data_IF_056601537492
#
_entry.id   IF_056601537492
#
_cell.length_a   1.000
_cell.length_b   1.000
_cell.length_c   1.000
_cell.angle_alpha   90.00
_cell.angle_beta   90.00
_cell.angle_gamma   90.00
#
_symmetry.space_group_name_H-M   'P 1'
#
loop_
_entity.id
_entity.type
_entity.pdbx_description
1 polymer ?
#
# COMPACT_ATOMS: atom_id res chain seq x y z
N UNK A 1 2.47 10.06 36.23
CA UNK A 1 3.48 9.00 35.31
C UNK A 1 4.93 8.95 35.40
N UNK A 2 5.32 8.08 35.76
CA UNK A 2 6.70 8.36 35.43
C UNK A 2 7.31 8.58 34.11
N UNK A 3 8.57 8.77 33.82
CA UNK A 3 8.66 9.44 32.21
C UNK A 3 9.15 8.13 31.37
N UNK A 4 8.96 6.91 32.00
CA UNK A 4 9.26 5.80 31.10
C UNK A 4 7.78 5.76 30.65
N UNK A 5 7.22 6.03 31.22
CA UNK A 5 5.34 5.52 31.28
C UNK A 5 5.01 6.58 29.73
N UNK A 6 5.24 7.80 30.05
CA UNK A 6 4.81 8.38 28.93
C UNK A 6 5.57 8.55 27.65
N UNK A 7 7.01 8.25 27.55
CA UNK A 7 7.79 7.19 26.64
C UNK A 7 6.76 6.32 25.81
N UNK A 8 7.00 5.16 26.25
CA UNK A 8 6.05 3.99 25.66
C UNK A 8 4.24 4.47 25.10
N UNK A 9 3.98 5.19 26.05
CA UNK A 9 2.68 6.09 25.93
C UNK A 9 2.45 6.56 24.58
N UNK A 10 3.55 7.12 24.58
CA UNK A 10 3.63 8.17 23.30
C UNK A 10 4.06 7.06 22.15
N UNK A 11 4.79 6.27 21.81
CA UNK A 11 5.72 4.94 20.87
C UNK A 11 3.64 4.57 20.35
N UNK A 12 3.12 4.60 21.36
CA UNK A 12 1.97 3.34 20.99
C UNK A 12 0.59 4.50 20.79
N UNK A 13 0.89 5.69 20.53
CA UNK A 13 -0.28 6.84 20.02
C UNK A 13 0.21 6.70 18.57
N UNK A 14 1.28 6.60 18.42
CA UNK A 14 2.23 6.53 16.72
C UNK A 14 2.31 5.13 16.11
N UNK A 15 2.94 4.17 16.83
CA UNK A 15 2.97 2.71 16.05
C UNK A 15 1.85 2.31 16.27
N UNK A 16 0.67 3.09 17.00
CA UNK A 16 -0.54 2.03 17.09
C UNK A 16 -1.95 3.09 17.32
N UNK A 17 -3.23 2.33 17.80
CA UNK A 17 -3.92 3.22 17.86
C UNK A 17 -4.06 3.93 19.49
N UNK A 18 -3.08 3.96 20.62
CA UNK A 18 -3.20 3.91 21.91
C UNK A 18 -2.59 2.79 22.59
N UNK A 19 -2.91 2.71 23.88
CA UNK A 19 -2.55 1.52 25.07
C UNK A 19 -3.47 1.61 26.09
N UNK A 20 -4.58 1.03 26.72
CA UNK A 20 -4.61 1.23 28.06
C UNK A 20 -3.20 0.98 28.68
N UNK A 21 -3.84 0.85 30.20
CA UNK A 21 -2.69 1.42 31.18
C UNK A 21 -2.18 -0.03 31.81
N UNK A 22 -3.01 -1.29 31.32
CA UNK A 22 -2.58 -2.17 31.68
C UNK A 22 -1.35 -2.78 30.51
N UNK A 23 -1.61 -2.61 29.14
CA UNK A 23 -0.66 -2.68 27.90
C UNK A 23 0.63 -1.70 28.32
N UNK A 24 0.42 -0.80 28.53
CA UNK A 24 1.51 0.17 29.08
C UNK A 24 2.35 -0.87 30.30
N UNK A 25 2.01 -1.25 31.37
CA UNK A 25 3.00 -1.96 31.91
C UNK A 25 3.32 -2.79 31.49
N UNK A 26 2.84 -3.76 30.75
CA UNK A 26 2.93 -5.24 30.08
C UNK A 26 4.17 -4.61 29.53
N UNK A 27 4.07 -3.58 28.16
CA UNK A 27 5.49 -3.03 27.22
C UNK A 27 6.50 -2.94 28.42
N UNK A 28 6.23 -1.57 29.41
CA UNK A 28 7.27 -1.13 30.53
C UNK A 28 8.14 -3.00 30.95
N UNK A 29 7.49 -3.49 31.06
CA UNK A 29 8.19 -4.96 31.51
C UNK A 29 9.21 -5.67 30.62
N UNK A 30 8.57 -5.68 29.52
CA UNK A 30 9.83 -5.91 28.05
C UNK A 30 10.62 -4.64 27.98
N UNK A 31 10.59 -3.78 28.22
CA UNK A 31 11.40 -2.97 28.00
C UNK A 31 11.56 -2.14 26.68
N UNK A 32 12.05 -0.94 26.33
CA UNK A 32 11.51 0.17 25.19
C UNK A 32 11.78 -0.51 23.68
N UNK A 33 13.27 -1.32 24.07
CA UNK A 33 13.26 -1.83 23.06
C UNK A 33 12.67 -2.83 22.21
N UNK A 34 12.73 -4.01 23.20
CA UNK A 34 12.00 -5.24 23.10
C UNK A 34 10.65 -5.12 22.79
N UNK A 35 9.88 -4.10 23.24
CA UNK A 35 8.52 -3.31 22.45
C UNK A 35 8.79 -3.05 21.01
N UNK A 36 9.59 -2.27 21.03
CA UNK A 36 9.76 -1.88 19.28
C UNK A 36 10.08 -2.95 18.66
N UNK A 37 11.06 -4.25 19.36
CA UNK A 37 11.57 -5.16 18.26
C UNK A 37 10.11 -6.01 18.00
N UNK A 38 9.08 -6.35 19.01
CA UNK A 38 7.67 -6.97 18.54
C UNK A 38 6.98 -6.29 17.24
N UNK A 39 7.02 -4.89 18.06
CA UNK A 39 6.28 -4.26 16.66
C UNK A 39 6.58 -4.38 15.44
N UNK A 40 8.01 -4.15 15.19
CA UNK A 40 8.44 -4.32 14.03
C UNK A 40 8.52 -5.59 13.42
N UNK A 41 8.33 -6.95 14.20
CA UNK A 41 8.40 -8.31 13.70
C UNK A 41 7.19 -8.97 14.59
N UNK A 42 5.87 -8.60 14.51
CA UNK A 42 4.75 -8.68 14.86
C UNK A 42 4.08 -9.87 14.74
N UNK A 43 5.07 -11.10 14.20
CA UNK A 43 4.77 -12.53 14.45
C UNK A 43 3.19 -12.60 13.74
N UNK A 44 2.72 -13.86 14.00
CA UNK A 44 1.16 -14.02 13.87
C UNK A 44 0.19 -13.10 14.67
N UNK A 45 -0.23 -12.49 13.56
CA UNK A 45 -1.85 -11.30 14.25
C UNK A 45 -2.61 -12.56 14.88
N UNK A 46 -3.23 -11.70 16.39
CA UNK A 46 -4.76 -12.80 16.79
C UNK A 46 -5.41 -11.01 16.86
N UNK A 47 -6.42 -11.30 16.74
CA UNK A 47 -7.81 -10.55 16.98
C UNK A 47 -9.28 -11.22 16.93
N UNK A 48 -9.88 -10.50 17.36
CA UNK A 48 -11.43 -11.00 17.17
C UNK A 48 -11.81 -11.86 16.38
N UNK A 49 -12.21 -12.89 16.82
CA UNK A 49 -12.64 -13.86 15.71
C UNK A 49 -13.73 -13.39 14.99
N UNK A 50 -14.18 -13.84 13.85
CA UNK A 50 -14.96 -13.29 12.29
C UNK A 50 -16.16 -13.76 13.31
N UNK A 51 -16.60 -15.06 13.75
CA UNK A 51 -17.57 -15.88 13.84
C UNK A 51 -18.26 -15.13 15.44
N UNK A 52 -17.89 -14.47 16.12
CA UNK A 52 -17.65 -13.67 16.96
C UNK A 52 -18.59 -12.21 16.90
N UNK A 53 -17.55 -11.46 15.40
CA UNK A 53 -18.07 -10.57 15.27
C UNK A 53 -19.57 -10.68 14.22
N UNK A 54 -19.43 -11.39 14.19
CA UNK A 54 -20.56 -11.98 12.69
C UNK A 54 -21.76 -12.43 13.48
N UNK A 55 -21.51 -12.70 14.34
CA UNK A 55 -23.33 -13.02 15.28
C UNK A 55 -24.03 -12.00 15.70
N UNK A 56 -23.46 -10.51 16.00
CA UNK A 56 -23.54 -9.39 16.57
C UNK A 56 -23.74 -8.66 15.54
N UNK A 57 -23.28 -9.07 14.41
CA UNK A 57 -22.88 -7.63 13.29
C UNK A 57 -22.56 -8.98 12.29
N UNK A 58 -24.48 -9.06 11.55
CA UNK A 58 -24.45 -10.03 10.66
C UNK A 58 -23.97 -9.42 8.73
N UNK A 59 -24.41 -7.76 9.50
CA UNK A 59 -23.81 -7.44 7.88
C UNK A 59 -22.86 -7.31 7.56
N UNK A 60 -21.83 -7.71 8.29
CA UNK A 60 -20.24 -8.37 7.96
C UNK A 60 -19.77 -9.51 7.40
N UNK A 61 -21.39 -9.87 7.04
CA UNK A 61 -20.76 -11.55 6.65
C UNK A 61 -20.92 -10.81 4.78
N UNK A 62 -21.12 -10.14 4.61
CA UNK A 62 -21.48 -9.09 3.12
C UNK A 62 -19.96 -8.29 2.69
N UNK A 63 -19.26 -8.48 2.84
CA UNK A 63 -18.05 -8.04 2.68
C UNK A 63 -18.28 -7.27 1.16
N UNK A 64 -19.25 -7.40 0.43
CA UNK A 64 -19.21 -6.78 -1.02
C UNK A 64 -19.81 -5.36 -0.62
N UNK A 65 -20.13 -4.70 0.31
CA UNK A 65 -21.35 -3.58 0.00
C UNK A 65 -19.79 -2.95 1.48
N UNK A 66 -19.83 -1.67 0.93
CA UNK A 66 -18.93 -0.71 2.33
C UNK A 66 -19.11 -0.75 3.24
N UNK A 67 -20.60 -0.50 4.00
CA UNK A 67 -20.43 -0.71 5.35
C UNK A 67 -20.10 -2.02 5.83
N UNK A 68 -20.42 -3.37 5.81
CA UNK A 68 -19.75 -4.31 6.00
C UNK A 68 -18.76 -4.03 5.95
N UNK A 69 -17.56 -4.10 4.79
CA UNK A 69 -16.28 -4.42 4.78
C UNK A 69 -15.21 -3.27 5.46
N UNK A 70 -15.92 -2.15 5.64
CA UNK A 70 -15.37 -1.06 6.94
C UNK A 70 -15.36 -1.44 7.97
N UNK A 71 -16.57 -1.84 8.52
CA UNK A 71 -16.79 -2.10 10.04
C UNK A 71 -16.15 -3.50 10.06
N UNK A 72 -16.05 -4.71 8.76
CA UNK A 72 -14.78 -5.61 9.28
C UNK A 72 -13.36 -4.82 9.54
N UNK A 73 -13.04 -4.15 9.05
CA UNK A 73 -11.40 -3.76 8.90
C UNK A 73 -11.20 -2.90 10.63
N UNK A 74 -12.17 -2.58 10.29
CA UNK A 74 -12.07 -1.23 11.88
C UNK A 74 -12.28 -2.30 13.06
N UNK A 75 -12.73 -3.31 12.71
CA UNK A 75 -13.06 -4.22 13.83
C UNK A 75 -11.33 -5.07 14.40
N UNK A 76 -10.93 -5.55 13.26
CA UNK A 76 -9.50 -5.75 13.66
C UNK A 76 -8.51 -4.65 13.75
N UNK A 77 -8.39 -3.53 13.37
CA UNK A 77 -8.02 -2.30 14.34
C UNK A 77 -8.13 -2.50 15.53
N UNK A 78 -9.31 -2.36 15.51
CA UNK A 78 -9.45 -2.13 17.23
C UNK A 78 -9.33 -3.48 18.17
N UNK A 79 -8.82 -4.86 17.40
CA UNK A 79 -8.99 -5.83 18.47
C UNK A 79 -7.19 -6.58 17.90
N UNK A 80 -6.71 -6.63 17.17
CA UNK A 80 -5.70 -6.42 16.76
C UNK A 80 -4.68 -6.82 18.14
N UNK A 81 -3.53 -8.05 18.08
CA UNK A 81 -2.26 -8.40 18.90
C UNK A 81 -1.57 -7.02 18.30
N UNK A 82 -1.50 -6.99 16.74
CA UNK A 82 -0.07 -6.36 15.84
C UNK A 82 -0.90 -4.89 15.13
N UNK A 83 -0.32 -3.76 16.42
CA UNK A 83 -1.00 -2.60 16.39
C UNK A 83 -0.56 -1.76 14.61
N UNK A 84 1.10 -1.77 15.32
CA UNK A 84 1.60 -1.59 14.11
C UNK A 84 1.25 -2.08 12.82
N UNK A 85 1.17 -3.46 12.61
CA UNK A 85 0.81 -3.94 11.06
C UNK A 85 -0.36 -3.44 10.54
N UNK A 86 -1.42 -3.00 11.49
CA UNK A 86 -2.68 -2.42 11.17
C UNK A 86 -2.94 -0.73 10.96
N UNK A 87 -1.52 -0.15 11.68
CA UNK A 87 -1.68 1.08 11.42
C UNK A 87 -0.29 1.71 9.88
N UNK A 88 0.68 0.72 10.12
CA UNK A 88 1.53 1.01 8.79
C UNK A 88 0.16 0.81 7.64
N UNK A 89 -0.89 -0.67 7.53
CA UNK A 89 -1.61 -1.01 6.67
C UNK A 89 -2.64 0.54 6.33
N UNK A 90 -2.67 1.08 7.40
CA UNK A 90 -3.97 2.69 6.91
C UNK A 90 -2.79 3.59 6.55
N UNK A 91 -1.90 3.60 6.74
CA UNK A 91 -0.88 4.83 6.25
C UNK A 91 -0.61 3.76 4.43
N UNK A 92 -0.55 2.84 4.38
CA UNK A 92 -0.81 2.74 3.15
C UNK A 92 -2.13 3.05 1.99
N UNK A 93 -2.86 2.18 2.59
CA UNK A 93 -4.38 2.87 2.48
C UNK A 93 -4.66 4.04 1.80
N UNK A 94 -3.87 5.28 2.71
CA UNK A 94 -3.88 6.26 2.95
C UNK A 94 -3.30 6.84 1.61
N UNK A 95 -2.03 6.33 1.44
CA UNK A 95 -0.71 6.62 0.25
C UNK A 95 -1.33 6.64 -0.75
N UNK A 96 -2.05 5.28 -1.04
CA UNK A 96 -2.20 4.38 -2.44
C UNK A 96 -3.69 4.54 -2.48
N UNK A 97 -4.40 5.66 -2.69
CA UNK A 97 -5.59 5.77 -2.14
C UNK A 97 -6.28 5.41 -3.49
N UNK A 98 -7.65 4.72 -2.94
CA UNK A 98 -8.54 3.68 -3.75
C UNK A 98 -9.93 3.88 -3.66
N UNK A 99 -10.78 3.66 -3.85
CA UNK A 99 -12.08 4.61 -3.59
C UNK A 99 -13.02 3.97 -4.35
N UNK A 100 -14.21 3.45 -3.03
CA UNK A 100 -15.36 2.66 -3.67
C UNK A 100 -16.28 2.88 -4.46
N UNK A 101 -16.68 4.51 -4.49
CA UNK A 101 -17.04 5.39 -5.52
C UNK A 101 -16.96 5.03 -7.00
N UNK A 102 -15.57 4.67 -7.25
CA UNK A 102 -14.77 4.24 -8.74
C UNK A 102 -15.04 2.42 -8.79
N UNK A 103 -15.02 1.72 -7.86
CA UNK A 103 -14.65 0.54 -8.07
C UNK A 103 -15.94 0.43 -7.82
N UNK A 104 -17.25 0.13 -6.78
CA UNK A 104 -17.78 -0.14 -6.66
C UNK A 104 -18.12 -2.12 -6.51
N UNK A 105 -17.06 -1.98 -5.96
CA UNK A 105 -16.48 -3.28 -5.33
C UNK A 105 -15.88 -3.53 -4.03
N UNK A 106 -16.46 -3.56 -2.89
CA UNK A 106 -15.67 -2.93 -1.63
C UNK A 106 -14.75 -4.25 -1.70
N UNK A 107 -14.68 -5.49 -2.12
CA UNK A 107 -13.62 -6.61 -1.42
C UNK A 107 -12.71 -6.56 -2.28
N UNK A 108 -12.69 -5.95 -3.38
CA UNK A 108 -11.55 -5.46 -3.85
C UNK A 108 -10.51 -4.62 -3.23
N UNK A 109 -11.51 -3.62 -2.33
CA UNK A 109 -10.50 -2.83 -1.58
C UNK A 109 -9.95 -3.65 -0.50
N UNK A 110 -10.70 -4.94 0.28
CA UNK A 110 -10.25 -5.55 1.25
C UNK A 110 -9.04 -6.37 0.98
N UNK A 111 -9.10 -6.83 -0.36
CA UNK A 111 -7.83 -7.96 -0.90
C UNK A 111 -6.63 -6.81 -0.80
N UNK A 112 -6.89 -5.69 -1.58
CA UNK A 112 -5.83 -4.35 -1.35
C UNK A 112 -5.06 -4.22 0.36
N UNK A 113 -6.07 -3.86 0.80
CA UNK A 113 -5.71 -3.90 2.26
C UNK A 113 -5.03 -5.10 3.18
N UNK A 114 -5.19 -6.46 2.13
CA UNK A 114 -4.41 -7.47 2.68
C UNK A 114 -2.91 -7.51 2.15
N UNK A 115 -3.13 -7.31 0.80
CA UNK A 115 -1.79 -6.92 0.21
C UNK A 115 -0.85 -5.85 0.89
N UNK A 116 -1.58 -4.82 1.14
CA UNK A 116 -0.77 -3.94 2.25
C UNK A 116 -0.41 -4.50 3.41
N UNK A 117 -0.99 -5.39 4.01
CA UNK A 117 -0.50 -6.42 5.41
C UNK A 117 0.57 -7.36 5.05
N UNK A 118 0.68 -7.87 3.89
CA UNK A 118 1.17 -8.50 3.23
C UNK A 118 2.99 -8.36 2.86
N UNK A 119 2.71 -6.99 2.68
CA UNK A 119 3.90 -5.80 1.67
C UNK A 119 4.02 -5.26 2.52
N UNK A 120 3.57 -4.56 3.27
CA UNK A 120 3.80 -2.92 3.87
C UNK A 120 5.02 -2.89 5.09
N UNK A 121 5.68 -4.32 5.36
CA UNK A 121 6.87 -4.18 5.91
C UNK A 121 7.80 -4.35 5.04
N UNK A 122 7.52 -5.08 4.21
CA UNK A 122 8.71 -5.90 3.10
C UNK A 122 9.71 -4.69 2.22
N UNK A 123 10.05 -5.24 1.01
CA UNK A 123 10.74 -3.97 0.57
C UNK A 123 9.78 -3.57 -0.45
N UNK A 124 9.85 -2.04 -0.53
CA UNK A 124 9.25 -1.11 -1.50
C UNK A 124 9.00 -1.38 -2.66
N UNK A 125 10.03 -2.10 -2.95
CA UNK A 125 10.32 -2.94 -4.70
C UNK A 125 8.80 -3.57 -4.76
N UNK A 126 8.48 -4.80 -3.51
CA UNK A 126 7.68 -5.92 -3.76
C UNK A 126 6.11 -5.31 -3.74
N UNK A 127 6.68 -4.43 -2.55
CA UNK A 127 5.15 -3.34 -2.46
C UNK A 127 4.76 -2.66 -3.62
N UNK A 128 5.22 -1.82 -4.47
CA UNK A 128 4.97 -1.20 -5.60
C UNK A 128 4.64 -1.92 -6.75
N UNK A 129 5.53 -3.21 -7.15
CA UNK A 129 4.93 -4.63 -7.78
C UNK A 129 3.55 -5.03 -7.54
N UNK A 130 3.32 -5.34 -6.19
CA UNK A 130 2.05 -5.48 -5.98
C UNK A 130 1.01 -5.20 -5.96
N UNK A 131 0.90 -3.59 -5.49
CA UNK A 131 0.04 -2.61 -5.89
C UNK A 131 0.13 -2.02 -7.83
N UNK A 132 0.81 -2.48 -8.56
CA UNK A 132 0.68 -2.25 -9.80
C UNK A 132 -0.16 -3.55 -11.21
N UNK A 133 -0.11 -4.23 -9.84
CA UNK A 133 -1.00 -5.64 -10.02
C UNK A 133 -2.35 -5.58 -8.85
N UNK A 134 -2.41 -4.85 -8.27
CA UNK A 134 -3.67 -4.88 -7.58
C UNK A 134 -4.75 -4.51 -8.60
N UNK A 135 -5.68 -5.98 -8.41
CA UNK A 135 -7.39 -5.49 -9.44
C UNK A 135 -7.73 -3.89 -8.61
N UNK A 136 -7.64 -3.46 -7.61
CA UNK A 136 -8.73 -1.99 -7.39
C UNK A 136 -7.68 -1.35 -7.86
N UNK A 137 -6.25 -0.83 -7.65
CA UNK A 137 -5.46 -0.28 -8.45
C UNK A 137 -5.69 -0.18 -9.76
N UNK A 138 -5.24 -0.78 -10.28
CA UNK A 138 -5.32 -0.74 -12.01
C UNK A 138 -6.56 -0.60 -12.53
N UNK A 139 -7.68 -0.34 -11.32
CA UNK A 139 -8.86 0.13 -12.40
C UNK A 139 -9.70 1.92 -12.00
N UNK A 140 -8.41 1.91 -10.82
CA UNK A 140 -8.50 2.90 -9.99
C UNK A 140 -8.06 4.13 -11.14
N UNK A 141 -6.70 4.02 -11.79
CA UNK A 141 -6.06 4.45 -12.34
C UNK A 141 -5.80 4.12 -14.18
N UNK A 142 -7.11 3.24 -14.21
CA UNK A 142 -7.86 3.20 -15.58
C UNK A 142 -6.61 2.27 -16.51
N UNK A 143 -5.63 2.15 -15.85
CA UNK A 143 -4.46 0.78 -16.70
C UNK A 143 -5.23 0.07 -17.34
N UNK A 144 -6.34 -0.87 -17.03
CA UNK A 144 -7.40 -1.75 -17.76
C UNK A 144 -7.65 -1.23 -19.29
N UNK A 145 -7.35 -0.29 -20.21
CA UNK A 145 -7.23 0.92 -20.91
C UNK A 145 -6.10 1.20 -21.51
N UNK A 146 -5.08 1.19 -21.16
CA UNK A 146 -3.74 1.15 -21.43
C UNK A 146 -3.03 0.04 -22.32
N UNK A 147 -2.95 0.49 -23.30
CA UNK A 147 -3.30 -0.30 -24.41
C UNK A 147 -1.93 -0.16 -25.17
N UNK A 148 -0.89 -0.74 -26.02
CA UNK A 148 0.13 -0.12 -27.20
C UNK A 148 -0.22 0.62 -28.10
N UNK A 149 -1.52 0.24 -28.48
CA UNK A 149 -2.20 0.95 -29.45
C UNK A 149 -2.99 2.32 -29.06
N UNK A 150 -2.71 2.48 -27.86
CA UNK A 150 -3.43 3.60 -27.18
C UNK A 150 -3.00 4.07 -25.76
N UNK A 151 -1.63 4.39 -25.27
CA UNK A 151 -1.52 4.63 -24.64
C UNK A 151 -2.19 5.36 -23.44
N UNK A 152 -2.36 5.22 -22.10
CA UNK A 152 -2.99 5.79 -21.11
C UNK A 152 -2.00 5.76 -19.78
N UNK A 153 -1.53 6.94 -19.59
CA UNK A 153 -0.35 8.01 -18.92
C UNK A 153 -0.59 8.19 -17.27
N UNK A 154 -2.63 7.93 -17.09
CA UNK A 154 -2.54 8.08 -15.64
C UNK A 154 -1.59 7.49 -14.60
N UNK A 155 -1.74 6.09 -14.78
CA UNK A 155 -1.17 4.99 -13.89
C UNK A 155 1.15 5.41 -14.13
N UNK A 156 1.49 5.44 -15.22
CA UNK A 156 2.65 6.34 -15.05
C UNK A 156 2.96 7.42 -14.34
N UNK A 157 2.35 8.42 -14.48
CA UNK A 157 2.59 9.58 -13.78
C UNK A 157 2.03 9.61 -12.19
N UNK A 158 1.08 8.45 -12.06
CA UNK A 158 0.82 8.64 -10.64
C UNK A 158 1.54 7.72 -9.89
N UNK A 159 1.97 6.70 -10.58
CA UNK A 159 3.33 5.81 -9.79
C UNK A 159 4.85 6.90 -9.64
N UNK A 160 5.01 7.75 -10.27
CA UNK A 160 6.10 8.73 -10.29
C UNK A 160 5.49 9.98 -9.26
N UNK A 161 4.79 10.07 -9.35
CA UNK A 161 4.30 11.43 -8.89
C UNK A 161 3.81 11.42 -7.30
N UNK A 162 2.92 10.79 -7.32
CA UNK A 162 2.02 10.28 -6.16
C UNK A 162 2.52 9.50 -5.10
N UNK A 163 3.43 8.45 -5.69
CA UNK A 163 3.41 7.28 -5.09
C UNK A 163 4.86 6.63 -4.95
N UNK A 164 5.61 7.43 -5.65
CA UNK A 164 7.23 7.48 -5.48
C UNK A 164 8.43 8.58 -5.49
N UNK A 165 8.28 9.54 -5.98
CA UNK A 165 9.35 10.05 -6.25
C UNK A 165 8.70 11.56 -5.72
N UNK A 166 7.81 11.81 -6.64
CA UNK A 166 7.36 13.79 -5.85
C UNK A 166 7.34 14.22 -7.56
N UNK A 167 6.76 15.47 -7.44
CA UNK A 167 7.20 16.33 -8.55
C UNK A 167 8.33 16.68 -8.59
N UNK A 168 8.97 16.61 -9.67
CA UNK A 168 10.28 17.74 -10.05
C UNK A 168 11.65 17.11 -10.47
N UNK A 169 11.09 15.31 -10.63
CA UNK A 169 12.12 14.62 -10.17
C UNK A 169 12.38 13.77 -11.32
N UNK A 170 11.21 13.77 -12.37
CA UNK A 170 11.06 13.41 -13.73
C UNK A 170 10.79 14.20 -15.01
N UNK A 171 11.26 13.38 -16.44
CA UNK A 171 10.83 14.07 -16.95
C UNK A 171 9.25 13.74 -17.86
N UNK A 172 8.64 14.44 -18.80
CA UNK A 172 6.96 13.77 -19.24
C UNK A 172 7.79 12.77 -20.30
N UNK A 173 8.60 12.77 -20.55
CA UNK A 173 9.58 11.33 -21.51
C UNK A 173 9.45 10.15 -20.64
N UNK A 174 9.52 10.48 -19.39
CA UNK A 174 9.78 9.74 -18.55
C UNK A 174 8.11 8.77 -18.32
N UNK A 175 7.33 9.68 -17.98
CA UNK A 175 5.83 9.04 -18.04
C UNK A 175 5.53 8.60 -18.59
N UNK A 176 5.74 8.97 -20.12
CA UNK A 176 5.57 7.90 -21.57
C UNK A 176 5.60 6.84 -21.69
N UNK A 177 7.26 6.70 -21.18
CA UNK A 177 7.72 5.37 -21.05
C UNK A 177 7.83 4.60 -19.94
N UNK A 178 7.14 4.96 -18.99
CA UNK A 178 6.45 4.62 -17.89
C UNK A 178 5.35 3.50 -18.23
N UNK A 179 4.29 4.73 -18.71
CA UNK A 179 2.87 4.01 -19.04
C UNK A 179 3.05 3.10 -20.04
N UNK A 180 3.81 3.13 -21.08
CA UNK A 180 4.40 2.29 -22.44
C UNK A 180 4.38 0.69 -21.12
N UNK A 181 5.98 0.57 -20.48
CA UNK A 181 5.74 -0.33 -20.16
C UNK A 181 4.65 -1.07 -19.12
N UNK A 182 3.56 -0.30 -19.29
CA UNK A 182 2.55 -1.11 -17.40
C UNK A 182 1.24 -1.46 -19.05
N UNK A 183 1.58 -0.87 -19.93
CA UNK A 183 0.82 -1.77 -21.01
C UNK A 183 0.91 -3.21 -20.94
N UNK A 184 -0.16 -3.91 -21.31
CA UNK A 184 -1.00 -5.18 -21.21
C UNK A 184 -1.01 -5.95 -19.71
N UNK A 185 -0.83 -5.36 -18.82
CA UNK A 185 -0.85 -5.02 -17.10
C UNK A 185 -2.94 -5.09 -17.39
N UNK A 186 -3.47 -5.75 -17.30
CA UNK A 186 -5.17 -5.76 -16.91
C UNK A 186 -5.50 -6.78 -16.21
N UNK A 187 -7.07 -6.31 -16.13
CA UNK A 187 -7.95 -7.10 -15.18
C UNK A 187 -8.30 -8.43 -16.32
N UNK A 188 -8.13 -9.76 -15.65
CA UNK A 188 -8.62 -10.84 -15.83
C UNK A 188 -10.11 -10.59 -15.99
N UNK A 189 -11.20 -10.95 -17.19
CA UNK A 189 -12.28 -11.78 -17.50
C UNK A 189 -13.01 -10.14 -17.56
N UNK A 190 -12.44 -8.90 -17.87
CA UNK A 190 -13.02 -7.58 -17.43
C UNK A 190 -14.11 -7.53 -19.07
N UNK A 191 -14.19 -7.84 -20.00
CA UNK A 191 -15.34 -8.01 -21.10
C UNK A 191 -15.96 -8.53 -20.92
N UNK A 192 -15.84 -9.48 -20.26
CA UNK A 192 -16.91 -10.92 -20.12
C UNK A 192 -17.97 -10.68 -18.87
N UNK A 193 -17.23 -9.55 -17.95
CA UNK A 193 -17.84 -8.48 -16.84
C UNK A 193 -19.26 -7.64 -17.41
N UNK A 194 -18.17 -6.76 -18.48
CA UNK A 194 -18.76 -5.97 -19.31
C UNK A 194 -20.15 -6.92 -19.78
N UNK A 195 -19.71 -7.78 -20.47
CA UNK A 195 -20.98 -8.66 -21.27
C UNK A 195 -22.16 -9.00 -20.17
N UNK A 196 -21.92 -9.16 -18.92
CA UNK A 196 -22.83 -9.24 -18.02
C UNK A 196 -23.49 -8.42 -17.22
N UNK A 197 -23.12 -7.19 -17.32
CA UNK A 197 -23.58 -6.35 -16.77
C UNK A 197 -23.95 -5.12 -18.14
N UNK A 198 -24.27 -5.29 -19.15
CA UNK A 198 -24.72 -4.71 -20.26
C UNK A 198 -25.79 -5.74 -19.94
N UNK A 199 -26.13 -6.89 -19.95
CA UNK A 199 -27.25 -8.02 -20.34
C UNK A 199 -27.98 -7.59 -18.71
N UNK A 200 -27.72 -7.38 -17.91
CA UNK A 200 -27.96 -6.97 -16.27
C UNK A 200 -28.41 -8.86 -15.57
N UNK A 201 -27.50 -9.34 -16.05
CA UNK A 201 -26.75 -10.83 -15.63
C UNK A 201 -25.98 -10.55 -14.63
N UNK A 202 -25.94 -9.91 -13.78
CA UNK A 202 -24.88 -9.69 -12.62
C UNK A 202 -25.91 -10.32 -11.30
N UNK A 203 -26.94 -10.53 -11.14
CA UNK A 203 -27.82 -11.10 -10.51
C UNK A 203 -28.06 -12.12 -10.95
N UNK A 204 -28.27 -13.58 -10.22
CA UNK A 204 -28.32 -13.86 -8.54
C UNK A 204 -27.30 -14.02 -7.79
N UNK A 205 -26.13 -14.35 -8.74
CA UNK A 205 -24.87 -14.96 -9.00
C UNK A 205 -23.47 -13.74 -8.72
N UNK A 206 -23.84 -12.54 -8.59
CA UNK A 206 -22.92 -11.32 -8.12
C UNK A 206 -22.19 -10.86 -9.05
N UNK A 207 -20.95 -10.16 -9.10
CA UNK A 207 -20.02 -9.75 -9.83
C UNK A 207 -18.88 -10.83 -9.52
N UNK A 208 -18.05 -11.00 -10.30
CA UNK A 208 -17.27 -12.00 -10.55
C UNK A 208 -15.71 -11.11 -9.89
N UNK A 209 -15.48 -11.95 -9.24
CA UNK A 209 -13.99 -11.52 -8.43
C UNK A 209 -12.68 -10.97 -9.51
N UNK A 210 -12.17 -9.58 -9.42
CA UNK A 210 -11.36 -9.05 -10.09
C UNK A 210 -10.19 -9.86 -9.87
N UNK A 211 -9.06 -10.33 -10.93
CA UNK A 211 -7.75 -10.59 -10.52
C UNK A 211 -6.69 -10.14 -11.50
N UNK A 212 -5.48 -9.62 -11.29
CA UNK A 212 -4.78 -9.31 -12.57
C UNK A 212 -4.52 -10.68 -13.84
N UNK A 213 -4.44 -10.18 -14.87
CA UNK A 213 -3.82 -10.77 -16.15
C UNK A 213 -2.39 -9.85 -16.59
N UNK A 214 -1.78 -10.40 -17.07
CA UNK A 214 -0.71 -9.74 -18.05
C UNK A 214 -1.15 -10.40 -19.79
N UNK A 215 -1.49 -9.73 -20.35
CA UNK A 215 -1.55 -9.78 -21.76
C UNK A 215 -0.04 -9.27 -22.44
N UNK A 216 0.23 -10.47 -22.74
CA UNK A 216 2.14 -10.07 -23.85
C UNK A 216 1.36 -9.49 -25.48
N UNK A 217 0.99 -9.45 -25.64
CA UNK A 217 0.20 -9.41 -27.40
C UNK A 217 -0.52 -8.02 -26.94
N UNK A 218 -0.41 -7.36 -25.93
CA UNK A 218 -1.07 -6.13 -26.00
C UNK A 218 -0.03 -5.15 -24.93
N UNK A 219 1.23 -5.75 -24.63
CA UNK A 219 2.04 -5.04 -24.53
C UNK A 219 2.80 -4.47 -25.55
N UNK A 220 3.72 -3.29 -25.29
CA UNK A 220 4.26 -2.32 -25.78
C UNK A 220 6.03 -2.78 -25.98
N UNK A 221 6.28 -3.81 -26.85
CA UNK A 221 7.78 -3.70 -26.40
C UNK A 221 8.64 -3.09 -27.14
N UNK A 222 8.48 -2.07 -27.41
CA UNK A 222 9.22 -1.16 -28.35
C UNK A 222 10.50 -0.77 -26.90
N UNK A 223 11.51 -0.37 -27.40
CA UNK A 223 12.83 0.56 -26.60
C UNK A 223 12.50 1.38 -25.80
N UNK A 224 11.81 1.53 -24.55
CA UNK A 224 11.86 2.73 -23.66
C UNK A 224 13.06 3.30 -23.14
N UNK A 225 13.15 4.25 -22.87
CA UNK A 225 14.33 5.00 -22.42
C UNK A 225 13.52 5.91 -20.96
N UNK A 226 13.89 5.49 -19.90
CA UNK A 226 13.68 5.70 -18.51
C UNK A 226 14.48 6.06 -17.91
N UNK A 227 14.05 6.88 -16.80
CA UNK A 227 15.65 8.15 -16.31
C UNK A 227 16.52 7.50 -16.21
N UNK A 228 17.00 7.84 -17.54
CA UNK A 228 18.53 7.70 -17.92
C UNK A 228 18.80 6.12 -18.51
N UNK A 229 17.77 5.13 -18.46
CA UNK A 229 18.37 3.64 -18.88
C UNK A 229 17.69 3.29 -20.03
N UNK A 230 17.79 2.40 -20.74
CA UNK A 230 17.63 2.22 -22.23
C UNK A 230 17.17 1.03 -22.37
N UNK A 231 16.19 0.28 -22.44
CA UNK A 231 15.62 -1.09 -22.32
C UNK A 231 14.18 -1.35 -22.89
N UNK A 232 14.18 -2.56 -23.45
CA UNK A 232 12.68 -2.81 -23.41
C UNK A 232 11.87 -3.42 -22.24
N UNK A 233 11.59 -2.16 -21.63
CA UNK A 233 11.17 -2.56 -20.02
C UNK A 233 10.01 -2.51 -19.81
N UNK A 234 9.34 -3.68 -18.98
CA UNK A 234 8.27 -3.68 -18.44
C UNK A 234 7.76 -3.53 -16.97
N UNK A 235 7.00 -3.77 -16.88
CA UNK A 235 6.21 -2.94 -15.11
C UNK A 235 7.51 -2.94 -14.19
N UNK A 236 7.78 -4.55 -13.88
CA UNK A 236 8.82 -4.44 -13.00
C UNK A 236 9.90 -3.80 -12.97
N UNK A 237 10.46 -3.64 -14.45
CA UNK A 237 11.86 -3.38 -14.33
C UNK A 237 11.64 -1.38 -14.32
N UNK A 238 10.44 -1.16 -14.77
CA UNK A 238 10.38 0.28 -13.71
C UNK A 238 10.31 0.43 -12.87
N UNK A 239 9.62 -0.39 -12.34
CA UNK A 239 9.38 -0.20 -10.61
C UNK A 239 11.47 -1.00 -10.10
N UNK A 240 11.68 -1.33 -10.91
CA UNK A 240 13.24 -1.81 -10.15
C UNK A 240 14.19 -0.14 -10.07
N UNK A 241 13.76 0.40 -11.05
CA UNK A 241 14.65 1.68 -11.54
C UNK A 241 14.19 2.85 -10.31
N UNK A 242 12.73 3.12 -10.55
CA UNK A 242 12.41 3.67 -9.36
C UNK A 242 13.22 3.62 -8.28
N UNK A 243 12.52 2.53 -7.77
CA UNK A 243 13.16 2.30 -6.05
C UNK A 243 14.26 2.73 -5.61
N UNK A 244 15.38 2.78 -6.70
CA UNK A 244 17.05 3.29 -6.93
C UNK A 244 17.30 4.45 -6.69
N UNK A 245 16.04 5.38 -7.37
CA UNK A 245 16.69 6.83 -7.15
C UNK A 245 16.77 7.42 -6.02
N UNK A 246 17.09 8.29 -5.46
CA UNK A 246 17.72 8.94 -4.66
C UNK A 246 16.09 9.66 -4.01
N UNK A 247 15.29 10.51 -4.86
CA UNK A 247 14.11 11.03 -4.90
C UNK A 247 12.99 10.30 -4.13
N UNK A 248 13.13 8.58 -4.49
CA UNK A 248 11.81 7.80 -4.18
C UNK A 248 12.22 7.67 -2.70
N UNK A 249 13.33 6.83 -2.16
CA UNK A 249 14.17 6.99 -0.77
C UNK A 249 13.79 8.42 -0.19
N UNK A 250 14.06 9.65 -0.68
CA UNK A 250 13.61 10.69 0.31
C UNK A 250 11.96 10.83 0.25
N UNK A 251 11.36 10.22 -0.74
CA UNK A 251 9.77 10.51 -0.82
C UNK A 251 9.37 9.92 0.65
N UNK A 252 9.38 8.79 0.19
CA UNK A 252 9.39 7.34 1.42
C UNK A 252 9.17 7.95 2.87
N UNK A 253 10.91 8.40 3.31
CA UNK A 253 11.57 8.51 4.42
C UNK A 253 10.65 9.39 4.66
N UNK A 254 10.65 10.75 3.83
CA UNK A 254 9.34 11.75 4.71
C UNK A 254 7.81 11.75 5.17
N UNK A 255 7.52 10.69 3.73
CA UNK A 255 5.88 10.28 4.33
C UNK A 255 5.94 9.27 5.47
N UNK A 256 7.23 8.47 5.73
CA UNK A 256 7.05 7.91 6.75
C UNK A 256 6.92 8.29 8.44
N UNK A 257 8.22 9.42 8.33
CA UNK A 257 8.31 10.56 9.64
C UNK A 257 7.35 11.71 9.67
N UNK A 258 6.79 11.64 8.48
CA UNK A 258 5.40 12.62 8.83
C UNK A 258 4.31 11.69 9.58
N UNK A 259 3.82 10.79 8.65
CA UNK A 259 2.87 10.05 9.59
C UNK A 259 3.47 9.14 10.90
N UNK A 260 4.43 8.51 11.52
CA UNK A 260 4.58 8.15 12.16
C UNK A 260 5.95 8.83 13.34
N UNK A 261 6.27 10.26 13.11
CA UNK A 261 7.30 10.81 13.99
C UNK A 261 6.22 12.43 14.09
N UNK A 262 6.04 12.86 13.15
CA UNK A 262 5.83 14.71 13.31
C UNK A 262 5.42 14.94 11.99
N UNK A 263 4.17 15.93 12.10
CA UNK A 263 3.57 16.34 10.79
C UNK A 263 4.68 17.57 10.06
N UNK A 264 5.07 18.16 10.37
CA UNK A 264 6.47 18.96 10.50
C UNK A 264 7.53 18.34 10.35
N UNK A 265 8.38 18.82 9.93
CA UNK A 265 9.71 18.10 9.31
C UNK A 265 10.84 19.81 9.35
N UNK A 266 11.43 20.04 10.77
CA UNK A 266 12.51 20.74 11.21
C UNK A 266 14.07 19.97 11.10
N UNK A 267 14.87 20.99 11.21
CA UNK A 267 16.41 20.57 11.23
C UNK A 267 16.64 19.12 11.77
N UNK A 268 16.05 19.26 13.14
CA UNK A 268 15.92 17.18 12.84
C UNK A 268 15.68 16.95 12.28
N UNK A 269 14.54 16.90 12.27
CA UNK A 269 13.68 15.68 11.23
C UNK A 269 13.98 15.76 9.96
N UNK A 270 15.18 16.86 9.61
CA UNK A 270 15.79 16.43 8.10
C UNK A 270 16.83 15.66 8.40
N UNK A 271 17.70 15.27 9.49
CA UNK A 271 18.61 14.74 9.87
C UNK A 271 17.99 13.14 10.04
N UNK A 272 16.93 13.31 10.33
CA UNK A 272 16.71 11.16 10.75
C UNK A 272 16.21 11.11 9.20
N UNK A 273 15.57 11.62 8.52
CA UNK A 273 15.07 11.30 7.13
C UNK A 273 16.07 11.08 6.40
N UNK A 274 17.54 11.93 6.87
CA UNK A 274 18.57 11.30 5.80
C UNK A 274 19.29 10.28 6.34
N UNK A 275 18.66 9.74 8.14
CA UNK A 275 19.10 8.27 8.36
C UNK A 275 18.32 7.30 7.62
N UNK A 276 17.38 7.76 7.59
CA UNK A 276 15.80 6.83 6.98
C UNK A 276 16.48 6.29 5.63
N UNK A 277 16.53 7.57 4.72
CA UNK A 277 17.34 7.14 2.92
C UNK A 277 18.64 5.94 3.33
N UNK A 278 19.47 6.46 4.26
CA UNK A 278 20.74 5.33 4.56
C UNK A 278 20.27 3.64 4.87
N UNK A 279 19.03 3.88 5.79
CA UNK A 279 19.08 2.49 5.92
C UNK A 279 18.19 2.10 4.86
N UNK A 280 17.32 3.31 4.26
CA UNK A 280 17.07 2.47 2.95
C UNK A 280 17.34 2.07 2.02
N UNK A 281 18.18 2.30 1.49
CA UNK A 281 19.24 2.08 0.69
C UNK A 281 20.12 0.78 1.27
N UNK A 282 20.48 0.58 2.08
CA UNK A 282 21.36 -0.70 3.06
C UNK A 282 20.57 -1.46 3.31
N UNK A 283 19.61 -1.95 3.35
CA UNK A 283 18.56 -2.77 3.58
C UNK A 283 17.75 -3.39 1.97
N UNK A 284 17.87 -2.87 1.47
CA UNK A 284 17.42 -3.68 0.03
C UNK A 284 16.17 -2.84 0.14
N UNK A 285 15.79 -1.77 0.13
CA UNK A 285 14.42 -0.73 -0.01
C UNK A 285 13.71 -1.38 1.35
N UNK A 286 14.65 -1.59 2.43
CA UNK A 286 13.31 -2.46 3.62
C UNK A 286 12.56 -1.50 4.54
N UNK A 287 10.82 -1.59 4.26
CA UNK A 287 10.44 -0.59 5.40
C UNK A 287 10.28 -0.65 6.55
N UNK A 288 10.47 -1.81 7.40
CA UNK A 288 10.76 -2.09 8.68
C UNK A 288 12.54 -1.57 9.33
N UNK A 289 13.05 -1.79 8.40
CA UNK A 289 14.53 -1.34 8.60
C UNK A 289 14.28 0.57 8.85
N UNK A 290 13.86 0.76 7.64
CA UNK A 290 13.52 2.15 7.57
C UNK A 290 12.79 3.29 8.79
N UNK A 291 11.55 2.14 9.08
CA UNK A 291 10.46 2.60 10.03
C UNK A 291 11.46 1.90 11.41
N UNK A 292 12.52 1.77 11.77
CA UNK A 292 13.53 1.32 12.69
C UNK A 292 14.42 2.40 13.80
N UNK A 293 14.98 3.63 12.34
CA UNK A 293 15.60 4.08 12.35
C UNK A 293 15.28 6.03 13.50
#
# INVERSE_FOLDING_TARGET
MSQDVSLMAHLMRRAGFGATRNELEEYLSDGYKATVDKLLDPGESNHMPDDLIRRYHVDQSELRQLDGAGAYWLYRMLTTSNPLEEKLTLFWHGLFATGYAKLNQARSLLNQIEMFRQYGFGSFRDLLVELSRDPAMILWLDNNENHKEAINENYGRELLELFSMGIGNYSEDDIKDCAKAFTGWTLKNAEYMSVRASKDSIWPYGRIAWHYEYRVDDHDSSEKKFLGEVGDFNGEDIVDIIVTQEPTAKFLSTRLFQYFASDEVDDDGEQVIKAMMESYFKSGFNVSAVLRT
#
